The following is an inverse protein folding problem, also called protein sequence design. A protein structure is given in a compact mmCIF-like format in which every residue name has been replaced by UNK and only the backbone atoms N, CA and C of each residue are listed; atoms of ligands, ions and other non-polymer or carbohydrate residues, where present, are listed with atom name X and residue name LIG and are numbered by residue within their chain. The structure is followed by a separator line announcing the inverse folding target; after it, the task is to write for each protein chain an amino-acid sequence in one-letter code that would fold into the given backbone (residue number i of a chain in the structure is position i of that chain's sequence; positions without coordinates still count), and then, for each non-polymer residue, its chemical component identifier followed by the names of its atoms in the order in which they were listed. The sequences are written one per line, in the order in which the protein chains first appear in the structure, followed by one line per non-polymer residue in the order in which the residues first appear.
data_IF_530038172829
#
_entry.id   IF_530038172829
#
_cell.length_a   1.000
_cell.length_b   1.000
_cell.length_c   1.000
_cell.angle_alpha   90.00
_cell.angle_beta   90.00
_cell.angle_gamma   90.00
#
_symmetry.space_group_name_H-M   'P 1'
#
loop_
_entity.id
_entity.type
_entity.pdbx_description
1 polymer ?
#
# COMPACT_ATOMS: atom_id res chain seq x y z
N UNK A 1 11.27 20.32 -3.46
CA UNK A 1 12.10 18.97 -3.24
C UNK A 1 11.02 18.21 -2.33
N UNK A 2 9.98 18.54 -1.96
CA UNK A 2 9.08 18.04 -0.67
C UNK A 2 7.73 17.41 -1.27
N UNK A 3 7.31 17.12 -2.15
CA UNK A 3 6.25 15.90 -2.34
C UNK A 3 6.39 14.66 -2.14
N UNK A 4 7.78 14.40 -2.89
CA UNK A 4 8.35 12.81 -2.92
C UNK A 4 8.03 12.32 -1.80
N UNK A 5 8.95 13.00 -0.75
CA UNK A 5 9.19 12.26 0.84
C UNK A 5 8.27 11.79 1.14
N UNK A 6 6.86 12.28 1.29
CA UNK A 6 5.94 12.15 1.61
C UNK A 6 5.07 10.70 1.56
N UNK A 7 5.48 10.37 -0.02
CA UNK A 7 4.91 9.50 -0.51
C UNK A 7 6.08 8.08 -0.46
N UNK A 8 7.03 8.52 -0.52
CA UNK A 8 8.05 7.49 -0.49
C UNK A 8 8.25 6.75 0.75
N UNK A 9 8.04 7.24 1.89
CA UNK A 9 7.91 6.47 2.97
C UNK A 9 6.51 5.24 3.33
N UNK A 10 5.47 5.45 2.81
CA UNK A 10 4.40 4.89 3.07
C UNK A 10 4.03 3.75 1.84
N UNK A 11 5.11 4.13 0.77
CA UNK A 11 4.94 3.64 -0.89
C UNK A 11 6.33 2.32 0.00
N UNK A 12 7.10 2.56 0.10
CA UNK A 12 8.35 1.98 1.13
C UNK A 12 7.93 1.01 1.93
N UNK A 13 6.99 1.59 3.14
CA UNK A 13 6.81 0.35 3.66
C UNK A 13 5.46 -0.50 3.69
N UNK A 14 4.76 -0.31 2.86
CA UNK A 14 3.95 -0.88 2.06
C UNK A 14 5.00 -2.11 1.30
N UNK A 15 5.47 -1.82 0.34
CA UNK A 15 6.24 -2.47 -0.24
C UNK A 15 7.51 -3.56 0.02
N UNK A 16 7.76 -3.14 1.26
CA UNK A 16 8.56 -3.93 3.04
C UNK A 16 7.56 -5.00 3.56
N UNK A 17 6.20 -4.57 3.36
CA UNK A 17 5.03 -5.37 4.21
C UNK A 17 4.86 -6.36 3.24
N UNK A 18 4.20 -5.74 2.07
CA UNK A 18 4.10 -6.80 1.07
C UNK A 18 5.43 -8.12 0.84
N UNK A 19 6.16 -7.65 0.53
CA UNK A 19 7.49 -8.45 0.26
C UNK A 19 7.68 -9.29 1.55
N UNK A 20 7.43 -9.28 2.78
CA UNK A 20 7.47 -10.16 3.87
C UNK A 20 6.44 -10.63 3.91
N UNK A 21 5.64 -10.05 4.14
CA UNK A 21 4.49 -11.46 4.10
C UNK A 21 3.37 -12.21 3.61
N UNK A 22 3.52 -11.22 1.68
CA UNK A 22 2.64 -11.84 0.60
C UNK A 22 2.71 -13.30 0.31
N UNK A 23 1.76 -13.87 -0.01
CA UNK A 23 1.76 -14.65 -0.70
C UNK A 23 0.63 -15.90 -1.80
N UNK A 24 0.92 -16.22 -2.29
CA UNK A 24 -0.13 -16.70 -3.18
C UNK A 24 -1.71 -16.90 -2.52
N UNK A 25 -1.68 -17.84 -1.10
CA UNK A 25 -2.72 -18.30 -0.58
C UNK A 25 -3.01 -17.12 0.40
N UNK A 26 -2.82 -15.85 0.20
CA UNK A 26 -3.52 -14.62 1.09
C UNK A 26 -4.45 -14.47 0.47
N UNK A 27 -5.59 -14.71 0.11
CA UNK A 27 -6.54 -14.60 -0.62
C UNK A 27 -7.11 -13.24 0.75
N UNK A 28 -8.09 -12.64 0.20
CA UNK A 28 -9.26 -11.54 0.73
C UNK A 28 -8.64 -11.04 2.06
N UNK A 29 -6.91 -10.21 1.65
CA UNK A 29 -6.19 -9.19 2.82
C UNK A 29 -6.92 -8.30 2.62
N UNK A 30 -7.35 -7.22 4.15
CA UNK A 30 -7.79 -6.06 4.08
C UNK A 30 -6.80 -5.12 4.29
N UNK A 31 -6.56 -4.39 3.79
CA UNK A 31 -5.66 -3.17 4.12
C UNK A 31 -5.99 -1.94 4.45
N UNK A 32 -5.81 -1.79 6.02
CA UNK A 32 -6.65 -0.65 6.71
C UNK A 32 -5.53 0.38 6.75
N UNK A 33 -6.23 1.73 6.06
CA UNK A 33 -5.30 2.61 5.87
C UNK A 33 -6.26 3.90 6.57
N UNK A 34 -5.55 5.16 7.36
CA UNK A 34 -6.08 5.87 7.58
C UNK A 34 -6.42 7.17 6.08
N UNK A 35 -7.69 7.76 6.44
CA UNK A 35 -7.47 8.79 5.14
C UNK A 35 -6.86 9.73 5.00
N UNK A 36 -5.60 9.62 5.26
CA UNK A 36 -4.69 10.31 4.90
C UNK A 36 -4.31 10.52 3.41
N UNK A 37 -4.05 11.85 2.67
CA UNK A 37 -3.53 12.33 1.62
C UNK A 37 -2.62 11.07 0.96
N UNK A 38 -2.05 10.27 1.40
CA UNK A 38 -0.59 9.39 1.38
C UNK A 38 -0.70 7.92 1.15
N UNK A 39 -2.76 7.66 1.68
CA UNK A 39 -2.75 6.47 1.44
C UNK A 39 -3.95 6.37 0.56
N UNK A 40 -4.23 7.30 0.25
CA UNK A 40 -5.54 7.59 -0.53
C UNK A 40 -4.81 7.64 -2.00
N UNK A 41 -3.55 8.26 -2.10
CA UNK A 41 -3.00 8.45 -3.68
C UNK A 41 -2.94 7.10 -4.37
N UNK A 42 -2.95 7.76 -5.56
CA UNK A 42 -3.69 6.25 -6.78
C UNK A 42 -2.04 5.37 -7.03
N UNK A 43 -1.20 5.68 -6.76
CA UNK A 43 0.44 5.06 -6.63
C UNK A 43 0.18 3.82 -5.80
N UNK A 44 -0.63 4.33 -4.44
CA UNK A 44 -0.69 3.77 -3.30
C UNK A 44 -1.88 2.60 -3.43
N UNK A 45 -2.53 2.77 -3.52
CA UNK A 45 -3.64 1.53 -4.42
C UNK A 45 -3.62 1.16 -5.23
N UNK A 46 -2.89 1.47 -6.03
CA UNK A 46 -2.66 0.55 -7.71
C UNK A 46 -1.73 -0.58 -6.99
N UNK A 47 -0.73 -0.33 -6.09
CA UNK A 47 -0.27 -1.01 -5.36
C UNK A 47 -0.68 -2.27 -4.85
N UNK A 48 -1.54 -1.67 -3.74
CA UNK A 48 -2.40 -2.68 -3.77
C UNK A 48 -3.26 -4.12 -4.10
N UNK A 49 -3.89 -3.44 -5.17
CA UNK A 49 -4.49 -4.36 -6.32
C UNK A 49 -3.77 -5.05 -7.10
N UNK A 50 -2.58 -4.43 -7.72
CA UNK A 50 -1.58 -5.15 -7.85
C UNK A 50 -1.55 -6.80 -7.37
N UNK A 51 -1.50 -6.35 -6.27
CA UNK A 51 -1.27 -7.62 -4.84
C UNK A 51 -2.66 -8.30 -4.61
N UNK A 52 -3.69 -7.43 -4.74
CA UNK A 52 -5.22 -8.13 -4.73
C UNK A 52 -5.65 -8.12 -3.24
N UNK A 53 -5.07 -7.23 -3.40
CA UNK A 53 -5.14 -6.56 -1.51
C UNK A 53 -6.75 -5.62 -1.69
N UNK A 54 -7.41 -5.72 -0.63
CA UNK A 54 -8.43 -4.73 -0.65
C UNK A 54 -8.51 -3.52 0.49
N UNK A 55 -8.71 -2.43 0.23
CA UNK A 55 -9.29 -1.11 1.05
C UNK A 55 -10.70 -1.34 1.69
N UNK A 56 -10.30 -1.36 2.94
CA UNK A 56 -11.78 -0.99 3.74
C UNK A 56 -12.30 -0.14 3.55
#
# INVERSE_FOLDING_TARGET
MSKNMRTDLPMGALDMAIDERWNPNLKGLIHHSDRGVQYTSHAYTDRLKEHNIETA
#
